data_IF_049957650916
#
_entry.id   IF_049957650916
#
_cell.length_a   1.000
_cell.length_b   1.000
_cell.length_c   1.000
_cell.angle_alpha   90.00
_cell.angle_beta   90.00
_cell.angle_gamma   90.00
#
_symmetry.space_group_name_H-M   'P 1'
#
loop_
_entity.id
_entity.type
_entity.pdbx_description
1 polymer ?
#
# COMPACT_ATOMS: atom_id res chain seq x y z
N UNK A 1 -11.04 15.19 -19.61
CA UNK A 1 -9.87 13.88 -19.96
C UNK A 1 -10.21 13.12 -18.44
N UNK A 2 -10.12 12.11 -18.45
CA UNK A 2 -10.17 11.19 -16.91
C UNK A 2 -8.47 11.55 -16.64
N UNK A 3 -8.12 11.40 -15.09
CA UNK A 3 -7.08 12.18 -14.08
C UNK A 3 -5.79 11.14 -14.81
N UNK A 4 -6.13 9.74 -15.07
CA UNK A 4 -5.06 8.90 -15.59
C UNK A 4 -4.95 8.74 -16.54
N UNK A 5 -5.99 8.89 -17.74
CA UNK A 5 -5.68 8.67 -18.77
C UNK A 5 -4.34 8.49 -20.32
N UNK A 6 -4.48 7.63 -20.59
CA UNK A 6 -2.98 7.31 -21.03
C UNK A 6 -1.76 6.46 -19.99
N UNK A 7 -2.14 6.29 -18.91
CA UNK A 7 -1.33 6.20 -17.52
C UNK A 7 -1.35 4.80 -17.48
N UNK A 8 -0.58 3.68 -17.33
CA UNK A 8 -0.55 2.31 -17.01
C UNK A 8 -0.09 2.17 -15.74
N UNK A 9 -0.35 1.63 -15.05
CA UNK A 9 -0.62 1.11 -13.63
C UNK A 9 -0.37 0.10 -13.13
N UNK A 10 0.65 -0.20 -11.86
CA UNK A 10 0.53 -1.55 -11.32
C UNK A 10 0.27 -1.30 -9.96
N UNK A 11 -0.62 -2.15 -9.33
CA UNK A 11 -0.99 -2.19 -7.79
C UNK A 11 -0.26 -3.77 -7.32
N UNK A 12 0.85 -4.04 -6.27
CA UNK A 12 1.02 -4.73 -5.97
C UNK A 12 0.37 -5.22 -4.59
N UNK A 13 -0.24 -6.29 -4.69
CA UNK A 13 -1.11 -6.22 -3.51
C UNK A 13 -2.74 -5.62 -3.93
N UNK A 14 -2.77 -5.79 -4.94
CA UNK A 14 -4.37 -5.14 -5.64
C UNK A 14 -5.62 -5.66 -5.31
N UNK A 15 -5.41 -6.78 -4.92
CA UNK A 15 -7.06 -7.53 -4.64
C UNK A 15 -7.55 -7.52 -3.46
N UNK A 16 -6.97 -6.73 -2.46
CA UNK A 16 -7.48 -6.55 -1.24
C UNK A 16 -7.71 -5.22 -0.47
N UNK A 17 -8.69 -4.95 0.45
CA UNK A 17 -8.10 -3.52 1.18
C UNK A 17 -7.86 -2.53 0.76
N UNK A 18 -6.77 -1.69 1.31
CA UNK A 18 -6.25 -0.56 0.63
C UNK A 18 -5.72 -0.63 -0.83
N UNK A 19 -4.87 -1.93 -1.17
CA UNK A 19 -4.71 -1.92 -2.89
C UNK A 19 -5.87 -2.22 -4.06
N UNK A 20 -6.98 -2.95 -3.29
CA UNK A 20 -8.39 -2.69 -4.21
C UNK A 20 -8.74 -1.61 -4.37
N UNK A 21 -8.56 -0.76 -3.26
CA UNK A 21 -9.27 0.66 -3.09
C UNK A 21 -8.57 1.16 -4.51
N UNK A 22 -7.21 1.31 -4.20
CA UNK A 22 -6.17 1.93 -5.14
C UNK A 22 -6.12 2.12 -6.56
N UNK A 23 -6.44 0.48 -6.86
CA UNK A 23 -6.85 -0.34 -7.91
C UNK A 23 -7.98 0.49 -8.88
N UNK A 24 -8.69 0.28 -8.13
CA UNK A 24 -10.41 0.93 -8.60
C UNK A 24 -10.17 2.27 -8.69
N UNK A 25 -9.24 3.18 -7.60
CA UNK A 25 -9.73 4.55 -7.87
C UNK A 25 -8.94 4.92 -9.16
N UNK A 26 -7.25 4.53 -9.66
CA UNK A 26 -6.67 4.46 -10.88
C UNK A 26 -7.66 3.96 -11.97
N UNK A 27 -8.26 3.18 -11.65
CA UNK A 27 -9.34 2.86 -13.01
C UNK A 27 -10.22 3.69 -13.47
N UNK A 28 -10.79 3.61 -12.49
CA UNK A 28 -11.75 5.15 -12.40
C UNK A 28 -11.75 6.27 -13.05
N UNK A 29 -10.43 6.55 -12.44
CA UNK A 29 -9.63 7.70 -13.03
C UNK A 29 -9.02 7.53 -14.79
N UNK A 30 -9.13 6.30 -15.48
CA UNK A 30 -9.07 6.00 -16.69
C UNK A 30 -7.42 5.57 -17.08
N UNK A 31 -6.80 4.85 -15.79
CA UNK A 31 -5.73 4.50 -15.94
C UNK A 31 -6.27 2.96 -16.17
N UNK A 32 -5.36 2.23 -17.34
CA UNK A 32 -5.39 0.51 -17.58
C UNK A 32 -4.77 -0.05 -16.10
N UNK A 33 -4.96 -0.96 -15.41
CA UNK A 33 -4.39 -1.54 -14.10
C UNK A 33 -4.30 -2.55 -14.08
N UNK A 34 -2.69 -3.34 -13.96
CA UNK A 34 -2.54 -4.73 -13.45
C UNK A 34 -2.14 -4.79 -11.90
N UNK A 35 -2.96 -5.91 -11.48
CA UNK A 35 -3.07 -6.08 -10.26
C UNK A 35 -2.65 -7.26 -10.18
N UNK A 36 -1.59 -7.74 -8.63
CA UNK A 36 -1.21 -9.13 -8.21
C UNK A 36 -1.54 -9.27 -6.83
N UNK A 37 -1.80 -10.44 -6.66
CA UNK A 37 -1.42 -11.09 -5.17
C UNK A 37 -0.60 -12.54 -5.31
N UNK A 38 -0.28 -13.15 -4.09
CA UNK A 38 0.35 -14.37 -4.34
C UNK A 38 -1.05 -16.00 -4.82
N UNK A 39 -2.08 -14.96 -4.12
CA UNK A 39 -3.26 -15.76 -4.15
C UNK A 39 -3.95 -15.38 -5.71
N UNK A 40 -4.16 -16.72 -6.85
CA UNK A 40 -4.65 -16.63 -8.23
C UNK A 40 -6.26 -16.92 -7.77
N UNK A 41 -7.05 -17.43 -6.80
CA UNK A 41 -8.73 -17.29 -6.26
C UNK A 41 -9.06 -15.98 -5.45
N UNK A 42 -7.97 -15.33 -5.27
CA UNK A 42 -8.19 -13.34 -4.88
C UNK A 42 -8.01 -12.95 -6.48
N UNK A 43 -6.80 -13.21 -7.12
CA UNK A 43 -6.46 -12.22 -8.54
C UNK A 43 -8.23 -12.45 -9.17
N UNK A 44 -8.44 -13.20 -9.33
CA UNK A 44 -9.60 -13.68 -10.17
C UNK A 44 -10.90 -13.09 -9.90
N UNK A 45 -11.02 -13.59 -8.62
CA UNK A 45 -12.21 -12.26 -7.79
C UNK A 45 -11.57 -11.14 -8.10
N UNK A 46 -11.27 -10.37 -7.46
CA UNK A 46 -10.84 -9.03 -7.59
C UNK A 46 -10.84 -8.39 -9.19
N UNK A 47 -10.45 -9.31 -10.42
CA UNK A 47 -10.45 -8.65 -11.61
C UNK A 47 -11.98 -8.98 -12.12
N UNK A 48 -12.45 -10.02 -11.59
CA UNK A 48 -14.02 -10.02 -12.21
C UNK A 48 -14.78 -8.80 -11.49
N UNK A 49 -14.92 -8.89 -9.97
CA UNK A 49 -15.12 -7.41 -9.51
C UNK A 49 -15.13 -6.36 -10.24
N UNK A 50 -13.88 -5.80 -10.49
CA UNK A 50 -13.53 -4.50 -11.22
C UNK A 50 -13.95 -4.40 -12.28
N UNK A 51 -14.11 -5.30 -12.74
CA UNK A 51 -14.31 -5.49 -15.23
C UNK A 51 -16.23 -5.55 -14.64
N UNK A 52 -16.49 -6.07 -13.65
CA UNK A 52 -17.88 -6.33 -13.31
C UNK A 52 -19.05 -4.13 -12.85
N UNK A 53 -17.42 -3.34 -12.79
CA UNK A 53 -17.73 -2.17 -12.98
C UNK A 53 -17.29 -1.38 -14.37
N UNK A 54 -17.06 -2.12 -15.20
CA UNK A 54 -16.32 -1.38 -16.20
C UNK A 54 -15.40 -1.01 -16.14
N UNK A 55 -14.64 -1.24 -15.28
CA UNK A 55 -13.11 -0.67 -15.57
C UNK A 55 -12.01 -1.91 -15.97
N UNK A 56 -10.50 -1.60 -16.88
CA UNK A 56 -10.07 -1.98 -17.29
C UNK A 56 -8.73 -2.35 -16.46
N UNK A 57 -9.20 -3.71 -16.38
CA UNK A 57 -8.13 -4.30 -15.15
C UNK A 57 -8.10 -5.50 -15.46
N UNK A 58 -6.39 -6.12 -15.04
CA UNK A 58 -6.20 -7.26 -15.47
C UNK A 58 -5.39 -7.63 -14.13
N UNK A 59 -5.13 -9.37 -14.01
CA UNK A 59 -4.17 -9.57 -13.01
C UNK A 59 -3.18 -11.04 -12.93
N UNK A 60 -2.54 -10.68 -12.49
CA UNK A 60 -1.68 -12.49 -12.13
C UNK A 60 -1.52 -12.52 -10.98
N UNK A 61 -1.18 -14.13 -10.53
CA UNK A 61 -0.65 -14.31 -9.98
C UNK A 61 0.82 -14.21 -9.77
N UNK A 62 1.62 -13.25 -8.70
CA UNK A 62 2.93 -13.43 -8.53
C UNK A 62 2.99 -13.18 -7.02
N UNK A 63 4.10 -13.34 -6.56
CA UNK A 63 4.39 -13.37 -4.68
C UNK A 63 5.55 -12.10 -4.84
N UNK A 64 5.34 -11.10 -4.36
CA UNK A 64 6.25 -10.16 -3.86
C UNK A 64 7.10 -10.06 -3.60
N UNK A 65 7.74 -11.23 -2.72
CA UNK A 65 9.24 -11.72 -2.29
C UNK A 65 10.10 -12.42 -3.49
N UNK A 66 9.28 -12.59 -4.80
CA UNK A 66 9.99 -13.42 -5.78
C UNK A 66 10.58 -12.39 -6.54
N UNK A 67 11.72 -12.04 -7.07
CA UNK A 67 12.05 -10.96 -7.81
C UNK A 67 11.92 -11.91 -9.73
N UNK A 68 11.73 -13.16 -9.49
CA UNK A 68 11.50 -13.53 -11.25
C UNK A 68 9.83 -13.16 -11.04
N UNK A 69 9.52 -13.04 -10.09
CA UNK A 69 7.75 -13.20 -10.08
C UNK A 69 7.28 -11.60 -10.49
N UNK A 70 8.34 -10.60 -9.94
CA UNK A 70 8.21 -8.88 -10.20
C UNK A 70 8.75 -8.59 -11.62
N UNK A 71 9.54 -9.67 -12.01
CA UNK A 71 10.18 -9.50 -13.34
C UNK A 71 9.05 -9.74 -14.34
N UNK A 72 8.09 -10.29 -13.94
CA UNK A 72 6.89 -10.95 -14.99
C UNK A 72 6.01 -10.12 -14.73
N UNK A 73 5.22 -9.59 -13.71
CA UNK A 73 4.15 -8.74 -13.73
C UNK A 73 4.68 -7.49 -14.07
N UNK A 74 5.46 -6.87 -14.12
CA UNK A 74 5.66 -6.01 -14.68
C UNK A 74 5.92 -5.82 -16.86
N UNK A 75 6.49 -7.11 -16.76
CA UNK A 75 6.74 -7.65 -18.01
C UNK A 75 5.08 -7.31 -18.58
N UNK A 76 4.29 -8.20 -17.90
CA UNK A 76 2.89 -8.39 -18.25
C UNK A 76 1.92 -7.16 -18.60
N UNK A 77 2.19 -6.03 -17.87
CA UNK A 77 1.75 -4.52 -18.17
C UNK A 77 2.52 -4.25 -19.40
N UNK A 78 3.80 -4.09 -19.41
CA UNK A 78 4.18 -3.91 -20.31
C UNK A 78 3.61 -4.38 -21.92
N UNK A 79 3.41 -5.79 -22.09
CA UNK A 79 3.14 -6.57 -22.66
C UNK A 79 1.69 -6.11 -23.30
N UNK A 80 0.56 -6.04 -22.29
CA UNK A 80 -0.35 -6.01 -22.13
C UNK A 80 -0.43 -4.74 -22.48
N UNK A 81 -0.34 -3.03 -22.03
CA UNK A 81 -0.61 -1.99 -22.13
C UNK A 81 0.44 -0.92 -22.77
N UNK A 82 1.97 -1.39 -23.01
CA UNK A 82 2.62 -0.73 -23.68
C UNK A 82 3.81 0.01 -22.84
N UNK A 83 3.44 -0.02 -21.46
CA UNK A 83 4.63 0.44 -20.37
C UNK A 83 4.26 0.44 -18.87
N UNK A 84 4.73 1.16 -18.09
CA UNK A 84 4.33 1.65 -16.73
C UNK A 84 4.61 3.18 -15.97
N UNK A 85 3.73 3.72 -15.56
CA UNK A 85 3.80 4.70 -15.48
C UNK A 85 3.26 5.18 -13.74
N UNK A 86 2.63 3.89 -13.37
CA UNK A 86 2.39 4.17 -12.10
C UNK A 86 2.70 2.93 -11.17
N UNK A 87 3.42 3.21 -10.22
CA UNK A 87 3.57 1.51 -9.30
C UNK A 87 2.88 2.12 -7.72
N UNK A 88 1.60 1.39 -7.54
CA UNK A 88 1.09 1.30 -6.23
C UNK A 88 1.63 0.19 -5.05
N UNK A 89 2.72 0.12 -4.27
CA UNK A 89 3.45 -1.14 -3.39
C UNK A 89 2.36 -1.20 -2.34
N UNK A 90 1.38 -2.11 -2.49
CA UNK A 90 0.25 -2.31 -1.22
C UNK A 90 0.25 -3.62 -0.43
N UNK A 91 1.40 -4.67 -1.45
CA UNK A 91 1.42 -5.65 -0.35
C UNK A 91 2.13 -5.51 0.94
N UNK A 92 1.46 -6.78 2.10
CA UNK A 92 2.18 -6.57 3.27
C UNK A 92 1.01 -7.78 3.90
N UNK A 93 1.99 -8.07 4.91
CA UNK A 93 1.46 -8.82 6.20
C UNK A 93 1.96 -7.99 7.36
N UNK A 94 1.15 -8.53 8.79
CA UNK A 94 1.47 -8.31 9.86
C UNK A 94 1.41 -9.35 10.81
N UNK A 95 2.43 -8.80 11.55
CA UNK A 95 2.82 -10.55 12.59
C UNK A 95 3.09 -9.91 14.04
N UNK A 96 2.56 -10.59 15.07
CA UNK A 96 2.49 -10.00 16.21
C UNK A 96 3.78 -11.71 16.66
N UNK A 97 4.63 -9.93 18.01
CA UNK A 97 5.53 -10.58 18.61
C UNK A 97 6.46 -9.48 19.15
N UNK A 98 7.08 -9.64 20.32
CA UNK A 98 8.10 -9.02 21.30
C UNK A 98 9.63 -9.38 20.17
N UNK A 99 10.84 -8.46 19.99
CA UNK A 99 11.44 -8.82 19.73
C UNK A 99 12.38 -10.31 20.14
N UNK A 100 11.97 -10.63 21.39
CA UNK A 100 12.39 -12.09 22.07
C UNK A 100 11.57 -13.15 21.59
N UNK A 101 9.89 -13.04 21.07
CA UNK A 101 9.04 -13.73 20.66
C UNK A 101 9.03 -13.91 19.27
N UNK A 102 9.66 -13.37 18.16
CA UNK A 102 9.16 -12.88 16.75
C UNK A 102 10.70 -13.96 16.50
N UNK A 103 10.34 -15.02 16.06
CA UNK A 103 11.03 -16.45 15.30
C UNK A 103 11.66 -16.04 14.41
N UNK A 104 12.40 -16.17 13.39
CA UNK A 104 13.81 -15.69 12.45
C UNK A 104 13.18 -15.64 11.02
N UNK A 105 12.03 -17.13 10.76
CA UNK A 105 11.43 -17.32 9.47
C UNK A 105 10.22 -16.15 9.36
N UNK A 106 9.12 -15.63 10.73
CA UNK A 106 8.11 -14.64 10.89
C UNK A 106 8.74 -13.23 10.63
N UNK A 107 9.95 -12.99 11.44
CA UNK A 107 10.68 -11.81 10.92
C UNK A 107 11.16 -11.64 9.44
N UNK A 108 11.51 -12.77 8.81
CA UNK A 108 12.16 -12.59 7.80
C UNK A 108 11.12 -12.43 6.76
N UNK A 109 10.08 -13.41 6.83
CA UNK A 109 8.21 -13.08 6.02
C UNK A 109 8.14 -11.74 6.43
N UNK A 110 8.17 -10.57 7.22
CA UNK A 110 7.35 -9.30 7.26
C UNK A 110 8.11 -8.56 6.31
N UNK A 111 9.81 -8.75 6.63
CA UNK A 111 10.67 -8.21 6.03
C UNK A 111 11.10 -8.17 4.47
N UNK A 112 10.74 -9.12 3.98
CA UNK A 112 10.48 -10.07 2.53
C UNK A 112 8.92 -9.46 1.87
N UNK A 113 7.76 -9.57 2.47
CA UNK A 113 6.62 -8.91 1.54
C UNK A 113 6.78 -7.59 2.10
N UNK A 114 7.04 -6.99 3.25
CA UNK A 114 6.35 -5.22 3.68
C UNK A 114 7.97 -4.86 2.37
N UNK A 115 8.70 -4.90 2.64
CA UNK A 115 10.03 -4.26 2.60
C UNK A 115 10.34 -5.12 1.27
N UNK A 116 10.98 -6.31 1.04
CA UNK A 116 11.93 -6.14 -0.25
C UNK A 116 11.06 -6.81 -1.62
N UNK A 117 9.97 -6.48 -0.78
CA UNK A 117 8.64 -6.51 -2.29
C UNK A 117 8.86 -5.59 -3.26
N UNK A 118 8.76 -4.49 -2.67
CA UNK A 118 8.70 -2.92 -2.83
C UNK A 118 10.02 -2.69 -3.50
N UNK A 119 11.11 -3.27 -2.45
CA UNK A 119 12.45 -2.85 -3.69
C UNK A 119 12.35 -3.89 -4.76
N UNK A 120 11.91 -4.99 -4.99
CA UNK A 120 11.91 -5.76 -5.87
C UNK A 120 10.74 -5.48 -7.64
N UNK A 121 9.53 -5.00 -6.77
CA UNK A 121 8.35 -4.22 -7.67
C UNK A 121 9.31 -2.85 -8.29
N UNK A 122 9.73 -2.28 -7.64
CA UNK A 122 9.88 -1.39 -8.04
C UNK A 122 11.74 -0.81 -8.97
N UNK A 123 12.03 -2.19 -8.39
CA UNK A 123 13.28 -2.63 -9.53
C UNK A 123 13.46 -2.66 -11.17
N UNK A 124 12.01 -2.97 -11.37
CA UNK A 124 11.56 -3.61 -12.59
C UNK A 124 10.57 -2.88 -12.92
N UNK A 125 10.09 -1.99 -12.66
CA UNK A 125 9.06 -1.16 -12.62
C UNK A 125 9.53 0.42 -13.14
N UNK A 126 10.74 0.78 -12.44
CA UNK A 126 11.42 2.26 -12.90
C UNK A 126 12.50 1.89 -14.46
N UNK A 127 13.23 1.18 -14.66
CA UNK A 127 13.76 1.05 -16.14
C UNK A 127 12.12 1.72 -17.12
N UNK A 128 11.05 1.35 -16.77
CA UNK A 128 9.85 1.49 -17.76
C UNK A 128 9.56 1.87 -17.68
N UNK A 129 9.32 2.90 -16.65
CA UNK A 129 9.41 4.58 -16.23
C UNK A 129 9.90 4.92 -16.79
N UNK A 130 11.10 4.70 -16.61
CA UNK A 130 12.32 6.06 -17.29
C UNK A 130 12.10 5.96 -18.95
N UNK A 131 11.72 4.93 -19.61
CA UNK A 131 11.36 4.53 -21.16
C UNK A 131 9.98 5.51 -21.40
N UNK A 132 9.28 5.81 -20.80
CA UNK A 132 7.77 6.20 -20.33
C UNK A 132 8.10 7.89 -20.15
N UNK A 133 9.08 8.29 -19.89
CA UNK A 133 9.79 9.96 -19.72
C UNK A 133 9.37 10.15 -18.25
N UNK A 134 9.31 8.85 -17.44
CA UNK A 134 9.12 9.53 -16.19
C UNK A 134 7.62 8.93 -15.17
N UNK A 135 6.96 8.74 -13.90
CA UNK A 135 6.53 8.18 -13.14
C UNK A 135 6.14 8.80 -12.07
N UNK A 136 5.46 7.61 -11.16
CA UNK A 136 5.21 7.92 -9.56
C UNK A 136 5.47 6.23 -9.25
N UNK A 137 5.72 6.57 -8.04
CA UNK A 137 5.92 5.44 -7.09
C UNK A 137 4.94 5.53 -5.45
N UNK A 138 3.84 5.56 -5.11
CA UNK A 138 3.43 5.29 -3.83
C UNK A 138 3.53 3.97 -2.90
N UNK A 139 4.23 3.96 -2.25
CA UNK A 139 4.24 2.64 -0.60
C UNK A 139 3.46 2.92 -0.13
N UNK A 140 2.63 2.27 0.85
CA UNK A 140 1.95 1.96 1.58
C UNK A 140 2.81 1.72 2.97
N UNK A 141 2.83 2.35 3.46
CA UNK A 141 3.38 2.23 4.97
C UNK A 141 2.74 2.58 5.78
N UNK A 142 3.01 2.62 6.99
CA UNK A 142 1.68 2.73 7.96
C UNK A 142 2.07 3.98 9.17
N UNK A 143 1.65 4.59 10.01
CA UNK A 143 1.89 5.57 11.31
C UNK A 143 2.74 4.62 12.36
N UNK A 144 2.95 3.08 12.14
CA UNK A 144 4.47 2.19 12.59
C UNK A 144 5.56 3.00 12.51
N UNK A 145 5.45 3.52 11.11
CA UNK A 145 7.17 3.94 11.15
C UNK A 145 7.62 4.96 11.38
N UNK A 146 6.86 5.85 12.69
CA UNK A 146 6.78 6.94 13.61
C UNK A 146 6.32 6.74 14.61
N UNK A 147 5.64 5.62 15.33
CA UNK A 147 5.63 5.39 16.59
C UNK A 147 5.45 3.53 16.70
N UNK A 148 4.95 3.23 17.93
CA UNK A 148 5.15 1.72 17.74
C UNK A 148 4.02 1.62 18.36
N UNK A 149 3.24 0.38 18.30
CA UNK A 149 2.24 -0.69 19.24
C UNK A 149 2.73 -1.72 20.00
N UNK A 150 2.99 -2.28 21.18
CA UNK A 150 3.33 -3.26 21.72
C UNK A 150 3.43 -4.33 20.99
N UNK A 151 4.18 -5.62 20.85
CA UNK A 151 4.70 -6.54 20.21
C UNK A 151 4.23 -6.83 18.52
N UNK A 152 4.90 -5.87 17.78
CA UNK A 152 5.14 -6.00 16.61
C UNK A 152 6.25 -5.37 16.09
N UNK A 153 7.29 -6.13 16.55
CA UNK A 153 8.66 -5.81 16.18
C UNK A 153 9.12 -5.19 14.89
N UNK A 154 8.91 -6.87 14.26
CA UNK A 154 9.04 -7.01 12.75
C UNK A 154 8.03 -6.19 11.76
N UNK A 155 7.26 -5.64 11.99
CA UNK A 155 6.31 -4.70 11.22
C UNK A 155 6.66 -3.30 11.84
N UNK A 156 6.79 -3.12 12.49
CA UNK A 156 7.35 -1.51 12.98
C UNK A 156 8.66 -1.41 12.13
N UNK A 157 9.95 -2.39 12.49
CA UNK A 157 11.16 -1.79 11.69
C UNK A 157 10.92 -2.30 9.84
N UNK A 158 9.70 -3.35 9.48
CA UNK A 158 9.51 -2.76 7.93
C UNK A 158 8.94 -1.69 7.39
N UNK A 159 7.95 -1.25 8.45
CA UNK A 159 7.41 -0.11 8.28
C UNK A 159 8.14 1.65 8.40
N UNK A 160 9.05 1.76 9.20
CA UNK A 160 10.28 2.49 9.26
C UNK A 160 11.48 2.38 8.18
N UNK A 161 11.98 1.10 7.61
CA UNK A 161 12.47 0.62 6.65
C UNK A 161 11.70 1.40 5.12
N UNK A 162 10.31 1.24 5.11
CA UNK A 162 9.66 1.72 3.57
C UNK A 162 9.47 3.31 3.97
N UNK A 163 9.74 3.41 4.65
CA UNK A 163 9.99 5.38 4.75
C UNK A 163 11.27 6.15 4.28
N UNK A 164 12.72 4.82 5.07
CA UNK A 164 13.85 5.16 4.30
C UNK A 164 13.57 5.05 3.12
N UNK A 165 13.73 3.97 2.79
CA UNK A 165 14.03 3.57 0.80
C UNK A 165 12.72 4.14 0.14
N UNK A 166 11.79 4.80 0.64
CA UNK A 166 11.12 5.97 -0.26
C UNK A 166 11.91 7.35 -0.48
N UNK A 167 12.70 7.41 0.70
CA UNK A 167 13.13 8.80 0.65
C UNK A 167 14.62 8.55 -0.49
N UNK A 168 14.85 7.17 0.03
CA UNK A 168 16.07 7.26 -0.83
C UNK A 168 16.01 6.90 -2.67
N UNK A 169 14.96 6.19 -2.92
CA UNK A 169 14.26 6.13 -4.27
C UNK A 169 13.94 7.21 -4.64
N UNK A 170 13.19 8.40 -3.60
CA UNK A 170 12.78 9.89 -4.35
C UNK A 170 14.19 10.71 -4.84
N UNK A 171 15.31 10.63 -4.39
CA UNK A 171 15.92 11.39 -4.33
C UNK A 171 16.70 10.69 -5.99
N UNK A 172 17.45 9.44 -5.94
CA UNK A 172 17.95 8.64 -6.99
C UNK A 172 17.63 8.86 -8.16
N UNK A 173 16.15 8.93 -8.68
CA UNK A 173 14.85 9.03 -9.43
C UNK A 173 14.49 10.17 -9.43
N UNK A 174 15.20 11.43 -9.20
CA UNK A 174 14.40 12.49 -9.60
C UNK A 174 14.42 13.19 -10.66
N UNK A 175 16.32 13.45 -11.00
CA UNK A 175 16.43 13.52 -12.34
C UNK A 175 15.79 12.47 -13.58
N UNK A 176 15.27 11.52 -13.45
CA UNK A 176 14.29 10.91 -14.65
C UNK A 176 12.92 11.05 -14.36
N UNK A 177 12.44 11.95 -13.82
CA UNK A 177 11.25 12.65 -13.78
C UNK A 177 10.25 11.69 -12.71
N UNK A 178 11.04 10.50 -12.01
CA UNK A 178 10.25 9.94 -11.08
C UNK A 178 10.08 10.24 -9.76
N UNK A 179 8.52 10.41 -9.16
CA UNK A 179 8.35 10.69 -8.23
C UNK A 179 7.85 9.63 -6.68
N UNK A 180 8.56 9.74 -5.94
CA UNK A 180 8.12 8.41 -4.67
C UNK A 180 7.76 9.09 -3.90
N UNK A 181 6.43 8.45 -2.98
CA UNK A 181 6.61 9.32 -2.00
C UNK A 181 5.48 7.47 -1.12
N UNK A 182 4.99 7.73 0.04
CA UNK A 182 4.53 6.89 1.26
C UNK A 182 3.15 7.60 1.70
N UNK A 183 2.62 6.43 1.95
CA UNK A 183 1.20 6.92 2.23
C UNK A 183 1.20 5.98 3.94
N UNK A 184 0.65 6.51 5.01
CA UNK A 184 1.02 6.19 6.05
C UNK A 184 -0.64 5.95 6.83
N UNK A 185 -0.85 5.13 6.67
CA UNK A 185 -2.49 4.57 7.59
C UNK A 185 -2.47 4.65 8.89
N UNK A 186 -3.49 4.96 9.77
CA UNK A 186 -3.28 4.11 10.69
C UNK A 186 -4.13 2.95 10.69
N UNK A 187 -5.52 2.85 11.43
CA UNK A 187 -6.55 1.88 11.51
C UNK A 187 -7.58 1.90 10.29
N UNK A 188 -7.22 1.18 9.42
CA UNK A 188 -8.05 1.00 7.84
C UNK A 188 -9.00 -0.11 8.36
N UNK A 189 -10.49 -0.35 8.05
CA UNK A 189 -10.99 -1.50 7.80
C UNK A 189 -10.85 -2.16 6.51
N UNK A 190 -9.88 -3.40 6.75
CA UNK A 190 -9.41 -3.93 5.85
C UNK A 190 -9.71 -5.58 6.48
N UNK A 191 -9.33 -6.48 5.45
CA UNK A 191 -9.14 -7.56 6.17
C UNK A 191 -8.26 -8.22 7.28
N UNK A 192 -6.66 -7.46 7.13
CA UNK A 192 -6.00 -7.47 8.02
C UNK A 192 -6.61 -6.85 9.18
N UNK A 193 -7.24 -5.61 9.27
CA UNK A 193 -7.64 -5.40 10.69
C UNK A 193 -8.84 -6.01 11.49
N UNK A 194 -9.23 -6.37 10.37
CA UNK A 194 -10.19 -7.41 10.69
C UNK A 194 -9.65 -8.82 11.18
N UNK A 195 -9.08 -9.03 11.12
CA UNK A 195 -8.38 -10.46 11.33
C UNK A 195 -7.09 -10.34 12.62
N UNK A 196 -6.76 -8.82 12.85
CA UNK A 196 -6.16 -8.32 14.43
C UNK A 196 -7.50 -7.85 15.04
N UNK A 197 -8.49 -7.16 14.50
CA UNK A 197 -9.66 -7.12 15.99
C UNK A 197 -10.18 -9.09 15.97
N UNK A 198 -10.27 -9.74 15.34
CA UNK A 198 -10.62 -10.86 16.18
C UNK A 198 -9.79 -11.66 16.60
N UNK A 199 -8.19 -11.27 16.42
CA UNK A 199 -7.12 -12.16 17.61
C UNK A 199 -7.35 -11.33 18.73
N UNK A 200 -7.78 -9.94 19.35
CA UNK A 200 -7.42 -9.30 20.24
C UNK A 200 -8.86 -9.07 20.58
N UNK A 201 -10.04 -9.28 20.54
CA UNK A 201 -11.65 -8.84 21.05
C UNK A 201 -11.76 -9.53 22.29
N UNK A 202 -10.97 -10.42 22.57
CA UNK A 202 -11.74 -10.84 23.98
C UNK A 202 -12.83 -11.57 23.23
N UNK A 203 -14.15 -11.19 24.74
CA UNK A 203 -15.35 -11.50 24.72
C UNK A 203 -16.30 -10.46 23.58
N UNK A 204 -15.62 -9.45 23.23
CA UNK A 204 -16.17 -8.66 22.13
C UNK A 204 -16.49 -9.11 20.99
N UNK A 205 -17.20 -8.54 20.30
CA UNK A 205 -17.47 -8.95 18.38
C UNK A 205 -15.85 -8.05 17.86
N UNK A 206 -15.98 -8.55 16.64
CA UNK A 206 -14.95 -7.61 15.83
C UNK A 206 -15.31 -6.49 15.75
N UNK A 207 -16.61 -6.20 14.95
CA UNK A 207 -17.37 -4.26 15.32
C UNK A 207 -17.37 -3.81 16.55
N UNK A 208 -17.71 -4.09 17.20
CA UNK A 208 -17.03 -3.32 19.10
C UNK A 208 -15.97 -3.25 18.93
N UNK A 209 -14.87 -4.18 18.69
CA UNK A 209 -13.47 -4.19 18.61
C UNK A 209 -12.98 -2.91 17.42
N UNK A 210 -13.41 -2.82 16.61
CA UNK A 210 -13.18 -1.92 15.50
C UNK A 210 -13.75 -0.03 16.23
N UNK A 211 -14.67 0.10 16.99
CA UNK A 211 -15.10 0.71 17.44
C UNK A 211 -14.56 0.91 18.65
N UNK A 212 -13.95 0.60 19.52
CA UNK A 212 -12.69 0.87 20.42
C UNK A 212 -11.94 1.35 20.00
N UNK A 213 -11.11 0.78 18.95
CA UNK A 213 -9.86 1.29 18.07
C UNK A 213 -10.29 2.76 17.16
N UNK A 214 -11.43 2.70 16.63
CA UNK A 214 -11.94 4.21 16.23
C UNK A 214 -11.62 5.17 17.20
N UNK A 215 -12.56 4.60 18.21
CA UNK A 215 -12.32 5.87 19.59
C UNK A 215 -10.70 6.30 20.26
N UNK A 216 -9.54 5.74 19.17
CA UNK A 216 -8.12 6.46 19.44
C UNK A 216 -7.99 6.75 18.59
N UNK A 217 -8.42 7.42 17.61
CA UNK A 217 -8.52 8.36 16.78
C UNK A 217 -9.50 9.53 16.94
N UNK A 218 -8.86 11.17 16.55
CA UNK A 218 -9.80 11.66 16.80
C UNK A 218 -10.65 12.29 16.27
N UNK A 219 -10.94 11.56 15.10
CA UNK A 219 -12.27 11.31 14.10
C UNK A 219 -12.94 10.22 14.42
N UNK A 220 -12.87 9.78 15.93
CA UNK A 220 -13.54 8.82 16.25
C UNK A 220 -14.17 7.12 15.59
N UNK A 221 -13.26 7.21 14.31
CA UNK A 221 -13.47 6.30 13.98
C UNK A 221 -12.60 5.52 13.17
N UNK A 222 -12.44 4.05 12.67
CA UNK A 222 -11.52 4.13 11.63
C UNK A 222 -11.72 4.17 10.39
N UNK A 223 -10.98 4.54 9.27
CA UNK A 223 -10.71 4.57 8.05
C UNK A 223 -11.18 3.52 7.53
N UNK A 224 -12.09 4.36 6.19
CA UNK A 224 -12.22 3.25 4.83
C UNK A 224 -11.16 3.03 4.58
N UNK A 225 -11.33 2.30 3.18
CA UNK A 225 -9.83 1.65 2.02
C UNK A 225 -9.98 3.15 1.29
N UNK A 226 -11.26 3.55 0.50
CA UNK A 226 -11.05 4.05 -0.42
C UNK A 226 -10.63 5.82 -0.08
N UNK A 227 -10.30 5.90 1.63
CA UNK A 227 -10.34 6.82 1.96
C UNK A 227 -8.37 7.40 1.99
N UNK A 228 -8.19 6.47 2.21
CA UNK A 228 -6.33 6.26 1.79
C UNK A 228 -6.13 6.18 0.32
N UNK A 229 -6.96 4.95 -0.19
CA UNK A 229 -7.10 5.41 -1.79
C UNK A 229 -7.11 6.77 -2.44
N UNK A 230 -7.65 7.95 -2.00
CA UNK A 230 -7.72 9.51 -2.15
C UNK A 230 -6.61 9.44 -2.05
N UNK A 231 -5.37 9.72 -1.20
CA UNK A 231 -4.26 10.20 -1.08
C UNK A 231 -3.31 9.42 -1.71
N UNK A 232 -3.79 7.82 -2.19
CA UNK A 232 -2.88 7.30 -3.00
C UNK A 232 -3.00 8.06 -4.63
N UNK A 233 -3.80 7.69 -5.27
CA UNK A 233 -4.11 8.93 -6.07
C UNK A 233 -3.87 10.31 -6.64
N UNK A 234 -3.91 10.58 -5.45
CA UNK A 234 -3.43 12.25 -5.55
C UNK A 234 -1.65 11.97 -5.85
N UNK A 235 -1.03 11.40 -5.01
CA UNK A 235 0.29 11.38 -5.30
C UNK A 235 0.86 11.06 -6.30
N UNK A 236 0.25 9.72 -7.19
CA UNK A 236 -0.21 9.24 -8.28
C UNK A 236 0.17 10.07 -9.39
N UNK A 237 -0.85 11.54 -9.03
CA UNK A 237 -1.65 11.96 -10.42
C UNK A 237 -0.26 13.24 -10.47
N UNK A 238 -0.79 14.02 -11.93
CA UNK A 238 -0.03 15.07 -11.64
C UNK A 238 -0.01 16.07 -10.95
N UNK A 239 -1.44 16.04 -10.07
CA UNK A 239 -1.79 17.31 -8.98
C UNK A 239 -0.75 16.98 -7.96
N UNK A 240 0.04 16.23 -8.03
CA UNK A 240 1.45 16.23 -6.86
C UNK A 240 2.94 16.51 -7.65
N UNK A 241 2.72 17.01 -8.68
CA UNK A 241 3.93 17.33 -9.64
C UNK A 241 5.57 17.80 -8.89
N UNK A 242 4.94 18.47 -7.59
CA UNK A 242 6.41 18.90 -6.83
C UNK A 242 6.04 18.01 -5.80
N UNK A 243 5.84 16.82 -5.20
CA UNK A 243 5.72 15.84 -4.54
C UNK A 243 6.51 15.35 -4.23
N UNK A 244 7.53 14.64 -3.56
CA UNK A 244 8.19 13.41 -3.91
C UNK A 244 9.51 13.39 -2.40
N UNK A 245 9.39 12.36 -1.83
CA UNK A 245 10.34 11.90 -0.83
C UNK A 245 9.48 12.08 0.48
N UNK A 246 8.04 12.58 0.84
CA UNK A 246 7.29 12.78 1.29
C UNK A 246 6.44 11.22 2.09
N UNK A 247 6.12 11.20 3.70
CA UNK A 247 5.87 10.23 4.15
C UNK A 247 4.06 11.10 4.53
N UNK A 248 3.04 10.49 4.01
CA UNK A 248 1.62 11.38 4.11
C UNK A 248 1.03 10.56 4.82
N UNK A 249 0.79 11.18 6.28
CA UNK A 249 -0.40 10.26 7.15
C UNK A 249 -1.55 10.57 7.26
N UNK A 250 -2.44 9.24 6.79
CA UNK A 250 -3.86 9.22 6.65
C UNK A 250 -4.28 8.40 7.91
N UNK A 251 -4.50 9.28 9.47
CA UNK A 251 -4.59 8.69 10.32
C UNK A 251 -5.95 8.92 11.36
N UNK A 252 -6.20 9.80 10.90
CA UNK A 252 -7.92 10.43 11.73
C UNK A 252 -6.76 11.57 12.59
N UNK A 253 -5.94 12.00 12.42
CA UNK A 253 -5.27 12.90 13.67
C UNK A 253 -4.76 12.21 14.68
N UNK A 254 -4.29 10.32 14.70
CA UNK A 254 -3.65 9.63 16.00
C UNK A 254 -2.48 9.86 16.17
N UNK A 255 -1.60 10.73 15.34
CA UNK A 255 0.07 10.46 15.34
C UNK A 255 0.09 12.59 15.68
N UNK A 256 -1.16 13.62 15.71
CA UNK A 256 -0.90 14.41 16.39
C UNK A 256 -1.36 14.82 17.74
N UNK A 257 -2.07 13.49 18.02
CA UNK A 257 -2.69 13.85 19.72
C UNK A 257 -1.82 13.92 20.32
N UNK A 258 -1.76 14.67 21.31
CA UNK A 258 -0.79 14.57 22.29
C UNK A 258 -1.97 13.77 23.87
N UNK A 259 -1.11 12.60 24.42
CA UNK A 259 -1.78 11.59 25.27
C UNK A 259 -2.26 12.21 26.83
N UNK A 260 -2.53 13.89 26.48
CA UNK A 260 -3.16 14.63 27.19
C UNK A 260 -4.75 14.89 27.57
N UNK A 261 -5.38 14.66 27.97
CA UNK A 261 -6.66 14.72 28.23
C UNK A 261 -6.86 16.22 29.54
N UNK A 262 -7.61 17.53 28.99
CA UNK A 262 -8.32 18.37 30.14
C UNK A 262 -9.40 17.54 30.59
N UNK A 263 -9.47 17.98 32.10
CA UNK A 263 -10.97 17.45 32.81
C UNK A 263 -11.69 18.61 31.96
N UNK A 264 -13.49 17.98 31.97
CA UNK A 264 -14.58 18.24 31.44
C UNK A 264 -14.76 19.53 32.02
#
# INVERSE_FOLDING_TARGET
>A
MAEFSGKVAIVAGGTLGIGRAAARKLATGGAPVVICSDREDQVERAVEELRGEDLEVRGMRADVTSSADMKRLVGFAVETYGGVDVLINSAGVQRYGTVVETEEDVWDEVLDVNLKGIYLASKYAIPEMIRRGGGAIVNVSSVQAFASQTGVAAYTASKGGINALTRAMALDHASENIRVNAVCPASVDTPMLRWSANLFRGEKTVEETLEDWGGMHPLGRVARPEEVAEVIAFLASPRSSFVTGGDYKVDGGMLAALGVRLPD
#
